data_IF_379670387375
#
_entry.id   IF_379670387375
#
_cell.length_a   1.000
_cell.length_b   1.000
_cell.length_c   1.000
_cell.angle_alpha   90.00
_cell.angle_beta   90.00
_cell.angle_gamma   90.00
#
_symmetry.space_group_name_H-M   'P 1'
#
loop_
_entity.id
_entity.type
_entity.pdbx_description
1 polymer ?
#
# COMPACT_ATOMS: atom_id res chain seq x y z
N UNK A 1 50.00 48.90 -12.48
CA UNK A 1 51.40 47.98 -12.91
C UNK A 1 51.96 47.06 -11.62
N UNK A 2 51.46 45.60 -12.03
CA UNK A 2 52.61 44.57 -11.35
C UNK A 2 52.55 43.42 -11.82
N UNK A 3 53.73 43.40 -12.44
CA UNK A 3 53.91 41.98 -13.29
C UNK A 3 54.56 40.81 -12.38
N UNK A 4 53.93 39.76 -12.64
CA UNK A 4 54.75 38.55 -12.23
C UNK A 4 53.85 37.62 -13.08
N UNK A 5 54.29 37.28 -14.25
CA UNK A 5 55.13 35.91 -14.84
C UNK A 5 55.35 34.63 -14.31
N UNK A 6 54.91 33.67 -15.16
CA UNK A 6 55.06 32.26 -15.06
C UNK A 6 54.17 31.57 -14.23
N UNK A 7 53.60 30.32 -14.95
CA UNK A 7 54.04 29.18 -15.49
C UNK A 7 52.90 28.44 -16.05
N UNK A 8 53.46 27.95 -17.79
CA UNK A 8 52.33 27.04 -18.51
C UNK A 8 51.93 26.00 -17.56
N UNK A 9 50.57 25.63 -17.57
CA UNK A 9 50.10 24.43 -18.27
C UNK A 9 48.85 24.56 -19.27
N UNK A 10 49.01 24.69 -20.56
CA UNK A 10 48.13 23.77 -21.29
C UNK A 10 48.22 22.31 -20.75
N UNK A 11 47.54 21.79 -19.81
CA UNK A 11 47.21 20.45 -20.16
C UNK A 11 45.85 19.85 -18.86
N UNK A 12 44.71 21.00 -18.87
CA UNK A 12 43.46 19.95 -18.20
C UNK A 12 42.18 19.88 -19.39
N UNK A 13 42.74 20.02 -20.69
CA UNK A 13 41.34 19.47 -21.70
C UNK A 13 42.32 17.90 -22.09
N UNK A 14 42.15 17.21 -21.14
CA UNK A 14 41.87 15.76 -21.24
C UNK A 14 40.63 15.11 -21.48
N UNK A 15 39.54 14.47 -22.72
CA UNK A 15 38.32 13.95 -22.94
C UNK A 15 38.21 13.41 -21.86
N UNK A 16 36.59 14.15 -21.00
CA UNK A 16 36.21 13.42 -20.02
C UNK A 16 36.18 11.87 -20.50
N UNK A 17 36.21 11.33 -19.93
CA UNK A 17 35.91 10.07 -20.43
C UNK A 17 34.67 9.70 -20.99
N UNK A 18 34.30 9.33 -21.63
CA UNK A 18 32.79 9.00 -22.39
C UNK A 18 32.01 8.07 -21.22
N UNK A 19 31.33 8.95 -20.65
CA UNK A 19 30.61 7.89 -18.76
C UNK A 19 30.17 7.19 -19.97
N UNK A 20 30.24 5.89 -19.58
CA UNK A 20 28.97 4.83 -20.39
C UNK A 20 27.74 5.09 -20.76
N UNK A 21 27.16 5.72 -21.16
CA UNK A 21 25.47 5.69 -21.52
C UNK A 21 24.72 4.48 -21.00
N UNK A 22 25.10 4.32 -20.20
CA UNK A 22 24.45 2.67 -19.04
C UNK A 22 24.10 3.20 -17.96
N UNK A 23 23.72 4.70 -17.53
CA UNK A 23 22.33 5.04 -16.68
C UNK A 23 21.19 4.64 -17.52
N UNK A 24 20.92 3.32 -17.51
CA UNK A 24 19.85 2.62 -17.89
C UNK A 24 18.74 2.65 -16.98
N UNK A 25 17.78 3.69 -16.96
CA UNK A 25 16.76 3.61 -15.68
C UNK A 25 16.43 2.00 -15.60
N UNK A 26 16.41 1.43 -14.37
CA UNK A 26 15.88 -0.14 -14.49
C UNK A 26 14.28 0.67 -14.26
N UNK A 27 13.72 -0.62 -15.20
CA UNK A 27 11.94 -0.25 -14.72
C UNK A 27 11.89 -0.91 -13.48
N UNK A 28 11.71 -0.28 -12.34
CA UNK A 28 11.47 -0.95 -11.35
C UNK A 28 9.94 -0.94 -10.77
N UNK A 29 9.34 -2.50 -11.23
CA UNK A 29 8.29 -3.09 -11.26
C UNK A 29 7.29 -2.58 -10.05
N UNK A 30 7.00 -1.63 -8.96
CA UNK A 30 6.72 -1.59 -7.73
C UNK A 30 5.38 -2.43 -7.42
N UNK A 31 5.71 -3.62 -7.03
CA UNK A 31 4.83 -4.70 -6.93
C UNK A 31 3.97 -4.21 -5.15
N UNK A 32 3.04 -3.43 -5.43
CA UNK A 32 2.33 -2.81 -4.40
C UNK A 32 2.28 -4.18 -3.87
N UNK A 33 2.42 -4.14 -2.20
CA UNK A 33 2.29 -5.18 -1.22
C UNK A 33 0.48 -5.27 -1.48
N UNK A 34 -0.44 -6.41 -1.17
CA UNK A 34 -1.60 -6.66 -1.11
C UNK A 34 -2.38 -5.91 0.08
N UNK A 35 -2.97 -4.58 0.30
CA UNK A 35 -3.61 -4.18 1.22
C UNK A 35 -4.70 -5.22 2.13
N UNK A 36 -4.68 -5.93 3.20
CA UNK A 36 -5.81 -6.37 3.44
C UNK A 36 -6.90 -6.03 4.34
N UNK A 37 -7.82 -5.65 4.24
CA UNK A 37 -9.26 -5.33 4.78
C UNK A 37 -9.63 -6.22 6.13
N UNK A 38 -9.81 -5.40 7.56
CA UNK A 38 -10.50 -6.13 8.19
C UNK A 38 -11.57 -5.50 8.69
N UNK A 39 -12.86 -5.83 9.64
CA UNK A 39 -13.95 -5.49 9.64
C UNK A 39 -14.10 -6.61 10.93
N UNK A 40 -14.25 -5.95 12.54
CA UNK A 40 -14.86 -6.49 13.42
C UNK A 40 -16.77 -6.20 13.72
N UNK A 41 -17.47 -7.28 13.74
CA UNK A 41 -18.57 -7.45 13.77
C UNK A 41 -19.26 -6.67 14.95
N UNK A 42 -18.40 -6.94 15.94
CA UNK A 42 -18.68 -6.37 17.56
C UNK A 42 -18.71 -4.80 17.83
N UNK A 43 -18.16 -4.40 16.81
CA UNK A 43 -18.54 -2.85 16.45
C UNK A 43 -19.87 -2.20 16.47
N UNK A 44 -20.93 -3.44 15.61
CA UNK A 44 -22.36 -3.16 15.50
C UNK A 44 -23.01 -4.04 16.35
N UNK A 45 -22.58 -5.16 16.91
CA UNK A 45 -23.49 -5.83 17.01
C UNK A 45 -22.91 -6.59 18.52
N UNK A 46 -23.23 -6.22 19.70
CA UNK A 46 -22.51 -5.87 20.82
C UNK A 46 -22.52 -7.80 20.85
N UNK A 47 -21.59 -8.45 21.54
CA UNK A 47 -21.14 -9.93 21.74
C UNK A 47 -21.06 -10.61 20.69
N UNK A 48 -20.67 -9.99 19.44
CA UNK A 48 -20.42 -10.57 18.16
C UNK A 48 -18.98 -10.61 18.34
N UNK A 49 -18.19 -11.50 18.05
CA UNK A 49 -16.41 -11.99 18.43
C UNK A 49 -16.44 -11.21 17.28
N UNK A 50 -16.92 -12.32 16.10
CA UNK A 50 -16.28 -12.27 14.55
C UNK A 50 -15.29 -11.03 14.08
N UNK A 51 -14.19 -11.35 13.49
CA UNK A 51 -13.45 -10.43 12.77
C UNK A 51 -13.39 -10.97 10.98
N UNK A 52 -13.51 -10.47 10.61
CA UNK A 52 -13.57 -10.62 8.89
C UNK A 52 -12.07 -10.00 8.52
N UNK A 53 -11.27 -10.90 7.64
CA UNK A 53 -10.15 -10.48 6.96
C UNK A 53 -10.55 -10.92 5.38
N UNK A 54 -10.08 -9.97 4.51
CA UNK A 54 -10.16 -10.33 3.12
C UNK A 54 -9.08 -9.13 2.63
N UNK A 55 -8.85 -9.30 0.82
CA UNK A 55 -8.34 -8.45 0.28
C UNK A 55 -8.54 -7.17 -0.15
N UNK A 56 -9.89 -7.07 -0.15
CA UNK A 56 -10.55 -5.93 -0.37
C UNK A 56 -12.01 -5.62 0.64
N UNK A 57 -12.48 -4.36 0.31
CA UNK A 57 -13.78 -4.22 0.94
C UNK A 57 -15.07 -4.97 0.16
N UNK A 58 -14.55 -4.96 -1.14
CA UNK A 58 -16.34 -5.66 -1.53
C UNK A 58 -16.23 -7.25 -0.67
N UNK A 59 -15.42 -7.98 -0.70
CA UNK A 59 -14.91 -9.16 -0.29
C UNK A 59 -15.45 -9.01 1.53
N UNK A 60 -15.14 -8.37 1.88
CA UNK A 60 -15.51 -7.78 3.05
C UNK A 60 -17.10 -8.13 3.58
N UNK A 61 -17.64 -7.21 2.70
CA UNK A 61 -19.02 -6.90 2.41
C UNK A 61 -19.40 -8.13 2.01
N UNK A 62 -19.38 -8.87 1.73
CA UNK A 62 -20.05 -10.63 0.75
C UNK A 62 -19.77 -11.46 1.83
N UNK A 63 -18.27 -11.36 3.22
CA UNK A 63 -18.22 -12.12 4.22
C UNK A 63 -19.48 -11.77 5.39
N UNK A 64 -19.16 -10.22 5.18
CA UNK A 64 -20.45 -9.60 6.05
C UNK A 64 -22.38 -9.72 6.36
N UNK A 65 -22.28 -10.17 4.65
CA UNK A 65 -23.34 -10.66 4.49
C UNK A 65 -24.08 -11.61 4.61
N UNK A 66 -22.78 -12.84 4.63
CA UNK A 66 -22.92 -14.52 4.68
C UNK A 66 -22.65 -14.47 6.24
N UNK A 67 -22.16 -13.62 7.39
CA UNK A 67 -22.31 -13.83 8.45
C UNK A 67 -23.40 -13.16 9.33
N UNK A 68 -24.04 -12.32 8.70
CA UNK A 68 -25.13 -11.38 9.44
C UNK A 68 -26.31 -12.54 8.65
N UNK A 69 -26.29 -13.19 7.50
CA UNK A 69 -27.52 -14.47 7.43
C UNK A 69 -26.87 -15.80 7.79
N UNK A 70 -26.16 -16.13 8.76
CA UNK A 70 -25.60 -17.75 9.51
C UNK A 70 -26.11 -17.58 10.69
N UNK A 71 -25.37 -16.27 11.41
CA UNK A 71 -24.91 -15.95 12.44
C UNK A 71 -26.01 -15.25 12.94
N UNK A 72 -27.14 -14.45 12.70
CA UNK A 72 -27.73 -13.56 13.55
C UNK A 72 -29.19 -13.65 12.41
N UNK A 73 -29.15 -14.27 11.58
CA UNK A 73 -30.46 -14.84 10.66
C UNK A 73 -30.93 -13.82 10.13
N UNK A 74 -30.40 -12.53 9.91
CA UNK A 74 -30.44 -10.80 9.02
C UNK A 74 -30.81 -11.58 7.64
N UNK A 75 -32.25 -11.68 7.36
CA UNK A 75 -32.32 -11.90 5.77
C UNK A 75 -32.35 -10.34 5.16
N UNK A 76 -32.18 -9.68 5.31
CA UNK A 76 -32.31 -8.20 4.41
C UNK A 76 -31.38 -7.39 5.58
N UNK A 77 -30.00 -6.78 4.99
CA UNK A 77 -29.38 -5.72 5.21
C UNK A 77 -29.32 -4.54 4.76
N UNK A 78 -29.71 -3.38 5.83
CA UNK A 78 -30.36 -2.02 5.23
C UNK A 78 -28.75 -1.10 5.03
N UNK A 79 -29.28 -0.21 3.76
CA UNK A 79 -27.79 0.03 3.29
C UNK A 79 -27.29 1.10 4.05
N UNK A 80 -27.72 1.69 5.35
CA UNK A 80 -27.01 2.54 6.21
C UNK A 80 -26.55 1.51 6.96
N UNK A 81 -27.02 -0.14 7.31
CA UNK A 81 -26.03 -0.96 7.94
C UNK A 81 -24.52 -0.98 7.04
N UNK A 82 -24.67 -1.30 5.49
CA UNK A 82 -23.65 -1.50 5.16
C UNK A 82 -22.66 -0.22 5.26
N UNK A 83 -23.12 0.97 5.07
CA UNK A 83 -22.20 1.82 5.35
C UNK A 83 -21.85 2.29 6.35
N UNK A 84 -22.04 1.30 7.49
CA UNK A 84 -21.83 1.89 9.19
C UNK A 84 -20.96 0.42 8.93
N UNK A 85 -20.62 -0.63 8.18
CA UNK A 85 -19.41 -1.62 7.83
C UNK A 85 -18.67 -1.13 7.35
N UNK A 86 -19.01 -0.35 5.86
CA UNK A 86 -17.99 0.37 4.94
C UNK A 86 -16.85 0.95 6.03
N UNK A 87 -17.35 2.08 7.16
CA UNK A 87 -16.65 2.93 7.73
C UNK A 87 -16.41 2.42 8.90
N UNK A 88 -16.49 0.95 9.63
CA UNK A 88 -15.49 0.05 10.16
C UNK A 88 -14.60 -0.62 9.84
N UNK A 89 -14.61 -0.48 8.21
CA UNK A 89 -13.31 -1.34 7.38
C UNK A 89 -11.88 -0.74 7.73
N UNK A 90 -10.81 -1.23 8.29
CA UNK A 90 -9.49 -0.91 8.72
C UNK A 90 -8.42 -1.35 7.38
N UNK A 91 -7.79 -0.89 7.18
CA UNK A 91 -5.82 -1.64 6.73
C UNK A 91 -5.51 -2.28 7.55
N UNK A 92 -4.88 -3.50 7.37
CA UNK A 92 -4.50 -4.54 8.10
C UNK A 92 -3.16 -5.13 7.64
N UNK A 93 -2.32 -4.92 7.98
CA UNK A 93 -0.90 -5.46 6.81
C UNK A 93 -1.25 -7.17 6.85
N UNK A 94 -1.06 -7.71 5.62
CA UNK A 94 -1.02 -9.13 5.73
C UNK A 94 0.15 -10.10 6.91
N UNK A 95 -0.48 -11.11 7.51
CA UNK A 95 0.62 -11.86 8.23
C UNK A 95 1.50 -12.69 7.51
N UNK A 96 1.65 -12.56 6.16
CA UNK A 96 3.13 -12.81 5.38
C UNK A 96 4.16 -12.20 5.37
N UNK A 97 3.66 -10.93 6.32
CA UNK A 97 5.26 -10.00 6.21
C UNK A 97 5.94 -9.71 7.73
N UNK A 98 5.14 -10.50 8.63
CA UNK A 98 6.23 -10.78 10.08
C UNK A 98 7.37 -12.23 9.34
N UNK A 99 8.06 -11.62 8.99
CA UNK A 99 9.45 -12.15 8.68
C UNK A 99 10.93 -11.68 9.41
#
# INVERSE_FOLDING_TARGET
>A
MRRNRFWTAQALMGPRPAGDAAGRVREVTVVRPVAMKEFYCGAIIHGCETRLVAAGEEEILAAVDTHARVDHGMTDVPDDLVEQVRRGIRNVRPAAYND
#
